data_IF_949471413430
#
_entry.id   IF_949471413430
#
_cell.length_a   1.000
_cell.length_b   1.000
_cell.length_c   1.000
_cell.angle_alpha   90.00
_cell.angle_beta   90.00
_cell.angle_gamma   90.00
#
_symmetry.space_group_name_H-M   'P 1'
#
loop_
_entity.id
_entity.type
_entity.pdbx_description
1 polymer ?
#
# COMPACT_ATOMS: atom_id res chain seq x y z
N UNK A 1 -33.37 -12.65 -45.05
CA UNK A 1 -32.95 -11.98 -44.01
C UNK A 1 -32.87 -12.00 -42.18
N UNK A 2 -32.02 -12.22 -42.18
CA UNK A 2 -31.49 -12.12 -40.48
C UNK A 2 -32.28 -13.37 -39.58
N UNK A 3 -32.13 -14.56 -39.48
CA UNK A 3 -32.49 -15.37 -38.43
C UNK A 3 -31.55 -14.73 -36.91
N UNK A 4 -31.83 -13.86 -35.84
CA UNK A 4 -31.25 -13.44 -35.05
C UNK A 4 -31.24 -14.42 -33.74
N UNK A 5 -30.82 -15.21 -33.27
CA UNK A 5 -30.59 -16.22 -32.48
C UNK A 5 -30.06 -15.15 -31.26
N UNK A 6 -31.03 -15.09 -30.39
CA UNK A 6 -30.98 -14.50 -29.19
C UNK A 6 -30.48 -15.58 -28.26
N UNK A 7 -29.06 -15.48 -28.23
CA UNK A 7 -28.57 -16.40 -27.01
C UNK A 7 -29.60 -15.48 -25.91
N UNK A 8 -30.03 -16.10 -24.79
CA UNK A 8 -29.71 -15.60 -23.34
C UNK A 8 -28.62 -16.26 -22.68
N UNK A 9 -27.51 -15.50 -22.31
CA UNK A 9 -26.44 -15.61 -21.49
C UNK A 9 -26.73 -14.82 -19.89
N UNK A 10 -28.08 -15.42 -19.71
CA UNK A 10 -28.08 -15.38 -17.84
C UNK A 10 -27.12 -16.51 -17.34
N UNK A 11 -26.26 -16.18 -17.04
CA UNK A 11 -25.56 -17.42 -16.06
C UNK A 11 -25.89 -17.03 -14.64
N UNK A 12 -26.38 -17.70 -13.71
CA UNK A 12 -26.66 -16.94 -12.26
C UNK A 12 -25.29 -17.15 -12.13
N UNK A 13 -25.51 -16.15 -11.06
CA UNK A 13 -24.44 -15.75 -10.29
C UNK A 13 -23.65 -16.92 -9.59
N UNK A 14 -24.41 -17.94 -8.91
CA UNK A 14 -23.45 -19.15 -8.72
C UNK A 14 -22.86 -20.12 -9.57
N UNK A 15 -22.75 -20.08 -10.96
CA UNK A 15 -22.49 -20.77 -11.96
C UNK A 15 -20.89 -19.89 -12.45
N UNK A 16 -21.21 -18.54 -11.99
CA UNK A 16 -20.29 -17.55 -12.21
C UNK A 16 -18.91 -18.28 -11.00
N UNK A 17 -19.58 -17.89 -9.99
CA UNK A 17 -18.74 -17.83 -8.87
C UNK A 17 -18.18 -19.30 -8.92
N UNK A 18 -18.74 -20.65 -8.98
CA UNK A 18 -18.20 -21.86 -9.64
C UNK A 18 -17.21 -21.93 -10.38
N UNK A 19 -16.99 -21.22 -11.22
CA UNK A 19 -16.14 -21.22 -12.47
C UNK A 19 -14.85 -20.65 -12.53
N UNK A 20 -15.41 -19.29 -11.28
CA UNK A 20 -13.82 -18.43 -11.11
C UNK A 20 -13.44 -19.05 -10.32
N UNK A 21 -13.88 -20.10 -9.11
CA UNK A 21 -13.68 -20.78 -8.04
C UNK A 21 -12.51 -22.02 -8.53
N UNK A 22 -13.03 -22.81 -9.66
CA UNK A 22 -12.04 -24.04 -10.00
C UNK A 22 -11.55 -23.24 -11.42
N UNK A 23 -11.14 -22.00 -11.66
CA UNK A 23 -10.08 -21.21 -12.50
C UNK A 23 -9.26 -20.99 -11.17
N UNK A 24 -9.49 -20.37 -10.23
CA UNK A 24 -8.76 -19.94 -8.97
C UNK A 24 -7.75 -21.02 -9.00
N UNK A 25 -8.70 -21.83 -8.42
CA UNK A 25 -7.92 -23.71 -7.56
C UNK A 25 -6.72 -23.82 -8.67
N UNK A 26 -7.23 -24.23 -10.02
CA UNK A 26 -5.73 -24.38 -11.20
C UNK A 26 -5.12 -23.44 -11.15
N UNK A 27 -5.06 -22.43 -11.16
CA UNK A 27 -4.06 -21.33 -11.22
C UNK A 27 -2.92 -21.65 -9.61
N UNK A 28 -3.45 -21.41 -8.27
CA UNK A 28 -2.68 -21.91 -6.75
C UNK A 28 -2.50 -23.07 -7.08
N UNK A 29 -2.65 -23.79 -7.65
CA UNK A 29 -2.08 -25.73 -8.00
C UNK A 29 -1.02 -25.33 -8.72
N UNK A 30 -0.64 -24.61 -9.69
CA UNK A 30 0.42 -24.43 -10.79
C UNK A 30 1.16 -23.72 -10.02
N UNK A 31 2.53 -24.27 -9.71
CA UNK A 31 3.87 -23.53 -9.66
C UNK A 31 4.36 -22.60 -10.55
N UNK A 32 3.91 -23.17 -11.74
CA UNK A 32 4.64 -22.22 -13.11
C UNK A 32 3.91 -20.49 -13.12
N UNK A 33 2.55 -20.36 -13.12
CA UNK A 33 1.76 -19.69 -12.88
C UNK A 33 1.88 -18.84 -11.58
N UNK A 34 1.87 -19.48 -10.53
CA UNK A 34 2.76 -18.59 -9.11
C UNK A 34 3.98 -18.14 -9.42
N UNK A 35 5.16 -18.96 -10.00
CA UNK A 35 6.68 -18.51 -10.18
C UNK A 35 6.37 -17.27 -11.16
N UNK A 36 5.26 -17.21 -12.14
CA UNK A 36 5.06 -16.15 -13.10
C UNK A 36 4.95 -15.07 -12.56
N UNK A 37 3.72 -14.93 -11.70
CA UNK A 37 2.73 -13.74 -10.88
C UNK A 37 4.51 -13.62 -9.82
N UNK A 38 5.14 -14.29 -9.35
CA UNK A 38 5.99 -13.48 -8.19
C UNK A 38 6.90 -12.57 -9.43
N UNK A 39 7.78 -13.21 -10.12
CA UNK A 39 8.51 -12.69 -11.27
C UNK A 39 7.66 -11.44 -11.99
N UNK A 40 6.52 -11.64 -12.45
CA UNK A 40 6.07 -10.11 -12.76
C UNK A 40 5.68 -9.37 -12.03
N UNK A 41 5.54 -9.57 -10.52
CA UNK A 41 5.55 -8.64 -9.35
C UNK A 41 6.66 -7.84 -9.08
N UNK A 42 7.67 -9.06 -8.89
CA UNK A 42 9.40 -8.50 -8.79
C UNK A 42 9.60 -7.43 -9.97
N UNK A 43 9.38 -7.61 -10.88
CA UNK A 43 9.48 -6.62 -12.09
C UNK A 43 8.43 -5.33 -11.78
N UNK A 44 7.39 -5.44 -12.11
CA UNK A 44 6.30 -4.22 -11.10
C UNK A 44 6.95 -3.56 -10.45
N UNK A 45 7.44 -3.94 -9.08
CA UNK A 45 7.88 -3.39 -8.26
C UNK A 45 9.70 -2.90 -8.30
N UNK A 46 10.32 -3.37 -9.09
CA UNK A 46 11.66 -2.84 -9.56
C UNK A 46 11.30 -1.87 -10.57
N UNK A 47 10.25 -1.67 -11.01
CA UNK A 47 10.43 -0.61 -12.15
C UNK A 47 9.40 0.66 -11.34
N UNK A 48 8.86 0.38 -10.79
CA UNK A 48 8.47 1.56 -9.93
C UNK A 48 9.22 2.21 -8.40
N UNK A 49 10.23 1.45 -7.74
CA UNK A 49 11.42 1.68 -7.46
C UNK A 49 12.61 2.36 -7.91
N UNK A 50 12.86 2.22 -9.18
CA UNK A 50 13.60 2.82 -10.15
C UNK A 50 12.85 4.45 -10.64
N UNK A 51 11.53 4.19 -10.83
CA UNK A 51 11.28 5.24 -11.07
C UNK A 51 10.95 6.54 -9.69
N UNK A 52 10.67 5.80 -8.89
CA UNK A 52 10.69 6.90 -7.27
C UNK A 52 12.13 7.70 -7.25
N UNK A 53 13.62 6.49 -7.52
CA UNK A 53 14.91 7.44 -7.58
C UNK A 53 14.86 8.19 -8.15
N UNK A 54 14.63 7.90 -9.38
CA UNK A 54 14.64 8.96 -10.74
C UNK A 54 13.70 10.08 -10.00
N UNK A 55 12.96 10.29 -9.83
CA UNK A 55 12.06 11.40 -9.35
C UNK A 55 12.91 11.90 -8.36
N UNK A 56 13.45 10.99 -7.27
CA UNK A 56 14.18 11.95 -6.16
C UNK A 56 15.37 12.64 -6.86
N UNK A 57 16.51 12.00 -7.63
CA UNK A 57 17.27 12.96 -7.75
C UNK A 57 17.30 13.56 -9.39
N UNK A 58 16.24 14.07 -9.65
CA UNK A 58 15.48 15.23 -10.57
C UNK A 58 15.19 15.72 -9.68
N UNK A 59 14.41 16.34 -8.77
CA UNK A 59 14.13 17.15 -7.65
C UNK A 59 15.39 17.35 -7.09
N UNK A 60 16.10 16.83 -6.64
CA UNK A 60 17.83 16.79 -5.47
C UNK A 60 18.35 17.84 -6.48
N UNK A 61 18.61 17.50 -7.79
CA UNK A 61 19.25 18.25 -9.28
C UNK A 61 18.81 19.99 -9.38
N UNK A 62 17.51 19.61 -9.56
CA UNK A 62 16.67 20.69 -9.66
C UNK A 62 16.82 21.91 -8.76
N UNK A 63 16.16 21.35 -7.45
CA UNK A 63 16.86 22.30 -6.94
C UNK A 63 17.44 22.00 -5.01
N UNK A 64 18.72 22.31 -5.21
CA UNK A 64 19.35 21.74 -4.40
C UNK A 64 19.49 22.84 -2.88
N UNK A 65 19.35 23.94 -3.29
CA UNK A 65 19.19 24.96 -2.16
C UNK A 65 18.20 24.53 -1.37
N UNK A 66 16.80 23.76 -1.74
CA UNK A 66 15.87 23.18 -0.71
C UNK A 66 15.99 22.27 -0.26
N UNK A 67 16.79 21.85 1.10
CA UNK A 67 17.30 20.54 1.81
C UNK A 67 16.38 19.26 1.29
N UNK A 68 15.79 18.65 2.74
CA UNK A 68 15.19 17.21 2.58
C UNK A 68 13.71 17.86 2.69
N UNK A 69 12.70 17.82 1.76
CA UNK A 69 11.38 18.14 1.76
C UNK A 69 10.90 17.32 1.80
N UNK A 70 9.67 17.10 2.42
CA UNK A 70 8.51 15.90 2.32
C UNK A 70 8.41 15.07 1.22
N UNK A 71 8.40 15.93 0.36
CA UNK A 71 8.59 15.04 -1.51
C UNK A 71 9.42 14.41 -1.63
N UNK A 72 10.84 14.98 -1.51
CA UNK A 72 11.91 13.87 -1.27
C UNK A 72 11.88 12.99 -0.29
N UNK A 73 11.50 13.06 0.80
CA UNK A 73 11.45 11.77 1.61
C UNK A 73 10.27 10.61 1.24
N UNK A 74 9.45 11.18 0.69
CA UNK A 74 8.53 10.02 -0.07
C UNK A 74 9.02 9.45 -1.17
N UNK A 75 9.63 10.08 -2.19
CA UNK A 75 10.46 9.24 -2.91
C UNK A 75 11.18 8.43 -2.56
N UNK A 76 11.93 8.81 -1.63
CA UNK A 76 13.30 8.05 -1.22
C UNK A 76 12.37 6.73 -0.22
N UNK A 77 11.56 6.82 0.76
CA UNK A 77 10.37 5.68 0.87
C UNK A 77 9.60 5.10 0.43
N UNK A 78 9.57 5.42 -0.75
CA UNK A 78 9.03 4.61 -2.61
C UNK A 78 10.23 3.79 -2.94
N UNK A 79 11.15 4.37 -3.04
CA UNK A 79 12.43 3.82 -3.74
C UNK A 79 13.09 2.38 -2.50
N UNK A 80 12.84 2.83 -1.69
CA UNK A 80 13.08 1.78 -0.29
C UNK A 80 12.14 0.73 -0.37
N UNK A 81 10.76 1.23 -0.04
CA UNK A 81 9.76 0.23 0.09
C UNK A 81 9.25 -1.40 -1.34
N UNK A 82 9.18 -0.68 -2.42
CA UNK A 82 9.12 -0.95 -4.05
C UNK A 82 10.55 -1.85 -3.81
N UNK A 83 11.65 -1.31 -3.54
CA UNK A 83 12.79 -1.83 -3.79
C UNK A 83 13.11 -3.41 -3.19
N UNK A 84 12.21 -3.51 -1.93
CA UNK A 84 12.91 -4.25 -0.64
C UNK A 84 11.60 -5.61 -1.66
N UNK A 85 10.37 -4.67 -1.36
CA UNK A 85 9.57 -6.13 -2.29
C UNK A 85 9.24 -6.67 -3.72
N UNK A 86 10.38 -6.02 -4.44
CA UNK A 86 11.09 -6.22 -5.72
C UNK A 86 12.05 -7.64 -5.23
N UNK A 87 12.83 -7.15 -4.16
CA UNK A 87 13.77 -7.66 -3.82
C UNK A 87 13.23 -9.96 -3.17
N UNK A 88 12.31 -9.28 -2.29
CA UNK A 88 11.19 -10.01 -1.75
C UNK A 88 10.72 -11.10 -2.57
N UNK A 89 10.31 -10.50 -3.73
CA UNK A 89 9.60 -11.12 -4.65
C UNK A 89 10.80 -11.95 -6.18
N UNK A 90 11.70 -11.08 -6.03
CA UNK A 90 12.61 -11.74 -7.01
C UNK A 90 13.29 -13.32 -6.37
N UNK A 91 13.29 -13.21 -5.01
CA UNK A 91 13.92 -14.55 -4.31
C UNK A 91 12.69 -15.46 -3.70
N UNK A 92 11.61 -15.03 -4.03
CA UNK A 92 10.29 -15.79 -3.23
C UNK A 92 10.91 -17.32 -2.93
N UNK A 93 11.16 -17.91 -3.59
CA UNK A 93 11.80 -19.43 -3.99
C UNK A 93 12.79 -19.63 -2.40
N UNK A 94 14.07 -18.72 -2.33
CA UNK A 94 14.44 -18.86 -1.34
C UNK A 94 13.93 -18.44 0.02
N UNK A 95 13.21 -17.14 0.21
CA UNK A 95 12.67 -16.45 0.69
C UNK A 95 11.04 -17.51 1.61
N UNK A 96 10.85 -18.36 0.69
CA UNK A 96 9.71 -19.09 1.39
C UNK A 96 10.26 -20.45 1.80
N UNK A 97 11.85 -20.68 1.81
CA UNK A 97 12.55 -21.84 2.36
C UNK A 97 13.86 -21.60 3.36
N UNK A 98 13.55 -20.35 3.67
CA UNK A 98 14.33 -20.00 4.81
C UNK A 98 14.11 -20.24 6.09
N UNK A 99 15.08 -21.04 6.82
CA UNK A 99 14.93 -21.11 8.10
C UNK A 99 15.56 -20.48 9.23
N UNK A 100 15.00 -19.75 10.22
CA UNK A 100 13.68 -19.94 11.10
C UNK A 100 12.49 -19.07 9.97
N UNK A 101 11.55 -19.76 9.95
CA UNK A 101 10.33 -19.18 9.77
C UNK A 101 9.89 -17.63 10.14
N UNK A 102 10.61 -17.42 11.22
CA UNK A 102 10.12 -16.21 11.87
C UNK A 102 11.43 -15.06 11.18
N UNK A 103 12.03 -15.54 10.36
CA UNK A 103 12.93 -14.28 8.87
C UNK A 103 12.04 -14.47 7.91
N UNK A 104 11.01 -15.11 7.50
CA UNK A 104 10.24 -15.02 6.50
C UNK A 104 8.91 -14.54 6.36
N UNK A 105 8.37 -14.37 8.05
CA UNK A 105 7.14 -13.46 8.46
C UNK A 105 7.79 -12.16 8.61
N UNK A 106 9.32 -11.61 8.82
CA UNK A 106 9.42 -10.49 8.99
C UNK A 106 10.00 -9.92 7.57
N UNK A 107 10.15 -10.52 6.66
CA UNK A 107 10.70 -10.41 5.17
C UNK A 107 9.33 -9.93 4.86
N UNK A 108 8.51 -10.73 4.72
CA UNK A 108 6.99 -10.52 4.15
C UNK A 108 6.05 -9.41 4.87
N UNK A 109 6.35 -9.39 5.96
CA UNK A 109 5.28 -8.05 6.93
C UNK A 109 6.66 -6.98 6.41
N UNK A 110 7.78 -6.60 6.86
CA UNK A 110 8.53 -5.69 6.80
C UNK A 110 7.84 -4.48 5.91
N UNK A 111 8.06 -4.96 4.49
CA UNK A 111 7.37 -4.28 3.27
C UNK A 111 5.84 -3.34 3.97
N UNK A 112 4.84 -4.32 4.31
CA UNK A 112 3.76 -3.83 4.86
C UNK A 112 4.26 -2.84 5.62
N UNK A 113 4.76 -3.16 6.73
CA UNK A 113 4.89 -1.68 7.48
C UNK A 113 5.87 -0.44 6.92
N UNK A 114 6.62 -0.34 6.25
CA UNK A 114 7.52 0.51 5.32
C UNK A 114 6.45 1.08 4.21
N UNK A 115 5.28 0.12 4.01
CA UNK A 115 4.12 1.03 2.87
C UNK A 115 3.39 1.89 4.30
N UNK A 116 2.94 1.63 5.03
CA UNK A 116 2.34 2.14 5.69
C UNK A 116 2.80 3.73 6.36
N UNK A 117 4.14 3.54 6.53
CA UNK A 117 5.00 4.68 6.85
C UNK A 117 4.92 5.99 5.80
N UNK A 118 5.08 5.31 4.96
CA UNK A 118 5.27 5.93 3.45
C UNK A 118 3.90 6.18 3.16
N UNK A 119 2.55 5.52 3.23
CA UNK A 119 1.64 6.61 3.20
C UNK A 119 0.59 7.13 4.23
N UNK A 120 1.40 7.15 5.64
CA UNK A 120 1.08 8.03 6.97
C UNK A 120 2.03 9.23 6.71
N UNK A 121 2.55 9.14 5.94
CA UNK A 121 3.90 10.36 5.29
C UNK A 121 3.03 10.78 4.64
N UNK A 122 2.33 10.42 3.17
CA UNK A 122 1.63 11.12 2.44
C UNK A 122 0.32 12.24 3.31
N UNK A 123 -0.82 11.24 4.49
CA UNK A 123 -1.29 11.57 4.78
C UNK A 123 -1.26 12.77 6.03
N UNK A 124 -0.21 13.03 6.57
CA UNK A 124 0.67 14.19 6.80
C UNK A 124 1.05 15.51 6.05
N UNK A 125 1.54 14.72 4.96
CA UNK A 125 1.57 15.78 3.92
C UNK A 125 0.37 16.62 3.19
N UNK A 126 -0.38 15.80 3.40
CA UNK A 126 -1.87 16.29 3.20
C UNK A 126 -2.57 17.50 4.21
N UNK A 127 -2.42 16.63 5.23
CA UNK A 127 -2.99 17.60 6.59
C UNK A 127 -2.21 18.90 6.87
N UNK A 128 -0.77 18.75 6.39
CA UNK A 128 0.23 20.09 6.45
C UNK A 128 -0.41 20.83 4.96
N UNK A 129 -0.72 20.67 4.71
CA UNK A 129 -1.61 21.28 3.04
C UNK A 129 -2.55 21.96 3.71
N UNK A 130 -3.69 21.16 3.98
CA UNK A 130 -4.78 21.70 4.45
C UNK A 130 -4.77 22.63 5.77
N UNK A 131 -3.91 22.07 6.82
CA UNK A 131 -3.48 23.43 8.22
C UNK A 131 -3.20 24.65 7.67
N UNK A 132 -1.94 24.10 6.49
CA UNK A 132 -1.28 25.96 5.85
C UNK A 132 -2.30 26.78 5.43
N UNK A 133 -3.01 26.07 4.86
CA UNK A 133 -4.15 26.91 3.65
C UNK A 133 -4.92 27.35 4.69
N UNK A 134 -5.31 26.82 5.69
CA UNK A 134 -6.25 26.99 6.86
C UNK A 134 -5.56 28.22 7.58
N UNK A 135 -4.42 28.85 7.74
CA UNK A 135 -3.59 29.14 8.94
C UNK A 135 -3.35 28.69 10.56
N UNK A 136 -3.93 27.10 10.48
CA UNK A 136 -3.57 26.45 11.73
C UNK A 136 -2.06 26.09 11.90
N UNK A 137 -2.25 25.72 13.14
CA UNK A 137 -0.60 24.74 13.67
C UNK A 137 -0.12 23.66 12.84
N UNK A 138 1.08 23.61 12.38
CA UNK A 138 1.55 22.18 11.29
C UNK A 138 2.26 21.72 12.55
N UNK A 139 2.81 21.99 13.42
CA UNK A 139 4.07 21.25 14.61
C UNK A 139 3.77 19.90 15.14
N UNK A 140 2.52 20.03 15.67
CA UNK A 140 1.59 18.97 16.27
C UNK A 140 1.27 17.02 15.22
N UNK A 141 1.28 17.84 14.05
CA UNK A 141 1.16 16.83 13.05
C UNK A 141 2.72 15.99 12.97
N UNK A 142 3.56 16.45 13.01
CA UNK A 142 4.84 15.86 12.85
C UNK A 142 5.08 14.89 13.56
N UNK A 143 4.65 15.65 14.90
CA UNK A 143 4.81 14.80 16.40
C UNK A 143 4.25 13.26 16.22
N UNK A 144 2.81 13.90 16.39
CA UNK A 144 1.92 12.43 15.44
C UNK A 144 1.98 11.40 14.73
N UNK A 145 2.65 12.00 13.57
CA UNK A 145 2.46 11.16 12.61
C UNK A 145 4.63 10.39 12.97
N UNK A 146 5.47 11.03 13.80
CA UNK A 146 6.58 9.94 14.68
C UNK A 146 6.15 9.02 15.51
N UNK A 147 5.54 9.29 16.53
CA UNK A 147 4.28 8.80 17.65
C UNK A 147 3.61 7.38 17.21
N UNK A 148 2.98 7.65 15.96
CA UNK A 148 2.06 6.46 15.40
C UNK A 148 3.52 5.67 14.97
N UNK A 149 4.17 6.47 13.79
CA UNK A 149 5.03 5.20 13.67
C UNK A 149 5.99 4.32 14.59
N UNK A 150 6.17 4.68 15.28
CA UNK A 150 7.11 4.99 16.46
C UNK A 150 6.14 3.39 17.16
N UNK A 151 5.20 3.81 17.70
CA UNK A 151 4.44 2.94 18.15
C UNK A 151 4.47 1.64 17.68
N UNK A 152 3.75 1.81 15.97
CA UNK A 152 3.66 0.91 15.08
C UNK A 152 4.81 -0.72 14.83
N UNK A 153 6.26 0.28 14.98
CA UNK A 153 7.07 -0.30 14.39
C UNK A 153 7.24 -1.13 16.07
N UNK A 154 7.63 -0.48 17.08
CA UNK A 154 7.62 -1.43 18.41
C UNK A 154 6.55 -2.56 18.47
N UNK A 155 5.52 -2.21 18.09
CA UNK A 155 4.40 -3.31 18.57
C UNK A 155 4.83 -4.50 17.81
N UNK A 156 5.37 -4.38 16.58
CA UNK A 156 5.50 -5.44 15.13
C UNK A 156 6.43 -6.38 15.78
N UNK A 157 7.55 -5.48 15.99
CA UNK A 157 8.96 -5.92 16.31
C UNK A 157 8.95 -6.83 17.89
N UNK A 158 7.70 -6.17 19.04
CA UNK A 158 7.74 -7.14 19.76
C UNK A 158 6.68 -8.80 19.62
N UNK A 159 6.17 -8.70 18.69
CA UNK A 159 5.03 -9.85 17.77
C UNK A 159 6.20 -10.83 17.45
N UNK A 160 7.10 -9.92 16.33
CA UNK A 160 8.55 -10.87 15.69
C UNK A 160 9.20 -11.41 16.64
N UNK A 161 9.74 -10.67 17.55
CA UNK A 161 10.55 -11.29 18.56
C UNK A 161 10.13 -12.44 19.47
N UNK A 162 8.90 -12.43 20.50
CA UNK A 162 7.63 -13.39 20.68
C UNK A 162 8.15 -14.72 19.58
N UNK A 163 7.59 -14.36 18.52
CA UNK A 163 7.55 -15.26 18.10
C UNK A 163 8.87 -15.95 16.81
N UNK A 164 10.09 -15.27 17.24
CA UNK A 164 11.13 -16.06 17.43
C UNK A 164 11.94 -16.78 18.44
N UNK A 165 11.19 -16.83 19.55
CA UNK A 165 11.29 -17.92 20.80
C UNK A 165 10.45 -18.44 20.88
N UNK A 166 9.28 -18.64 20.82
CA UNK A 166 8.08 -19.04 20.83
C UNK A 166 7.17 -19.11 19.29
N UNK A 167 7.12 -20.61 19.07
CA UNK A 167 6.74 -20.97 17.71
C UNK A 167 4.84 -20.68 18.20
N UNK A 168 3.87 -19.52 18.30
CA UNK A 168 2.82 -19.89 18.84
C UNK A 168 1.62 -19.51 17.50
N UNK A 169 0.47 -20.26 17.39
CA UNK A 169 -0.19 -20.14 16.29
C UNK A 169 -1.19 -19.21 16.73
N UNK A 170 -1.24 -18.55 18.09
CA UNK A 170 -2.16 -17.39 18.91
C UNK A 170 -1.23 -16.38 18.27
N UNK A 171 -0.24 -16.04 18.35
CA UNK A 171 0.63 -15.07 18.44
C UNK A 171 0.33 -14.56 16.79
N UNK A 172 0.93 -15.41 15.93
CA UNK A 172 1.18 -15.31 14.34
C UNK A 172 -0.44 -14.82 14.27
N UNK A 173 -1.51 -15.53 14.68
CA UNK A 173 -3.07 -14.89 14.10
C UNK A 173 -3.03 -13.14 14.86
N UNK A 174 -2.46 -13.13 15.94
CA UNK A 174 -2.85 -11.12 17.09
C UNK A 174 -2.19 -10.86 15.77
N UNK A 175 -1.22 -11.35 15.26
CA UNK A 175 -0.21 -10.36 13.85
C UNK A 175 -0.42 -9.86 13.03
N UNK A 176 -1.23 -11.53 12.38
CA UNK A 176 -2.08 -10.75 11.22
C UNK A 176 -3.44 -10.22 11.35
N UNK A 177 -4.04 -9.96 12.51
CA UNK A 177 -5.37 -8.78 13.35
C UNK A 177 -4.52 -7.75 13.00
N UNK A 178 -3.45 -7.85 13.91
CA UNK A 178 -2.65 -6.05 14.01
C UNK A 178 -2.55 -5.57 12.83
N UNK A 179 -1.70 -6.29 11.27
CA UNK A 179 -1.64 -6.01 9.90
C UNK A 179 -2.92 -5.56 9.43
N UNK A 180 -4.10 -6.51 9.97
CA UNK A 180 -5.52 -5.95 9.04
C UNK A 180 -5.63 -4.53 9.81
N UNK A 181 -6.49 -4.18 11.38
CA UNK A 181 -6.62 -2.83 12.21
C UNK A 181 -6.02 -1.92 11.51
N UNK A 182 -4.91 -2.20 11.15
CA UNK A 182 -3.41 -1.21 10.91
C UNK A 182 -3.68 -1.05 9.16
N UNK A 183 -4.25 -1.69 8.66
CA UNK A 183 -4.38 -1.68 6.76
C UNK A 183 -5.51 -0.64 6.93
N UNK A 184 -6.54 -0.93 7.24
CA UNK A 184 -7.99 -0.36 7.72
C UNK A 184 -7.71 1.19 8.12
N UNK A 185 -7.06 1.19 9.43
CA UNK A 185 -6.58 2.82 9.90
C UNK A 185 -5.94 3.89 9.10
N UNK A 186 -5.12 3.02 8.36
CA UNK A 186 -4.42 4.16 7.39
C UNK A 186 -5.68 4.54 6.27
N UNK A 187 -6.25 3.37 5.60
CA UNK A 187 -7.25 3.54 4.79
C UNK A 187 -8.10 4.64 5.55
N UNK A 188 -8.77 4.84 6.90
CA UNK A 188 -9.44 6.01 6.94
C UNK A 188 -9.22 7.32 7.03
N UNK A 189 -7.29 7.40 7.43
CA UNK A 189 -6.65 8.24 7.61
C UNK A 189 -6.86 8.89 5.71
N UNK A 190 -6.94 8.55 4.81
CA UNK A 190 -6.33 8.65 3.25
C UNK A 190 -7.99 9.05 2.97
N UNK A 191 -9.05 8.51 3.48
CA UNK A 191 -11.09 9.17 3.28
C UNK A 191 -10.69 10.70 3.89
N UNK A 192 -10.39 10.55 5.30
CA UNK A 192 -10.66 11.98 5.83
C UNK A 192 -9.85 13.11 5.58
N UNK A 193 -8.33 13.19 5.14
CA UNK A 193 -7.44 13.87 4.72
C UNK A 193 -7.27 14.32 3.47
N UNK A 194 -7.03 12.66 2.28
CA UNK A 194 -7.68 13.07 1.09
C UNK A 194 -8.76 13.82 0.37
N UNK A 195 -9.94 13.25 1.77
CA UNK A 195 -11.44 13.36 1.02
C UNK A 195 -11.46 15.13 1.83
N UNK A 196 -10.60 15.87 2.90
CA UNK A 196 -10.68 17.31 2.89
C UNK A 196 -10.17 18.12 2.01
N UNK A 197 -9.10 17.23 2.14
CA UNK A 197 -8.24 17.85 0.97
C UNK A 197 -8.81 18.12 -0.47
N UNK A 198 -9.19 17.42 -1.23
CA UNK A 198 -10.28 17.14 -2.19
C UNK A 198 -11.02 18.02 -2.48
N UNK A 199 -12.01 17.98 -1.37
CA UNK A 199 -12.87 19.28 -1.23
C UNK A 199 -12.48 20.70 -1.14
N UNK A 200 -11.30 20.53 -0.02
CA UNK A 200 -10.62 22.15 -0.22
C UNK A 200 -10.12 22.36 -1.30
N UNK A 201 -9.46 22.04 -1.81
CA UNK A 201 -8.78 22.59 -3.84
C UNK A 201 -10.60 22.14 -4.56
N UNK A 202 -11.68 22.01 -4.39
CA UNK A 202 -12.74 22.49 -5.24
C UNK A 202 -13.27 23.49 -4.54
N UNK A 203 -12.99 24.20 -3.55
CA UNK A 203 -13.70 25.41 -3.03
C UNK A 203 -12.46 26.75 -3.14
N UNK A 204 -11.20 26.77 -3.65
CA UNK A 204 -10.49 27.53 -3.94
C UNK A 204 -11.23 28.29 -5.49
N UNK A 205 -11.16 29.50 -5.68
CA UNK A 205 -11.37 30.36 -6.36
C UNK A 205 -10.34 30.20 -7.93
N UNK A 206 -11.13 29.58 -9.25
CA UNK A 206 -11.62 29.05 -10.18
C UNK A 206 -10.08 29.58 -11.18
N UNK A 207 -8.97 30.34 -10.75
CA UNK A 207 -8.13 30.98 -11.68
C UNK A 207 -6.55 30.57 -11.98
N UNK A 208 -6.17 29.77 -11.29
CA UNK A 208 -4.89 28.42 -11.00
C UNK A 208 -5.10 27.77 -12.54
N UNK A 209 -4.60 27.88 -13.48
CA UNK A 209 -4.16 26.57 -14.68
C UNK A 209 -2.94 25.47 -13.74
N UNK A 210 -3.48 24.42 -13.82
CA UNK A 210 -3.39 23.45 -13.17
C UNK A 210 -4.48 22.70 -12.01
N UNK A 211 -5.80 23.25 -11.50
CA UNK A 211 -6.43 22.84 -10.05
C UNK A 211 -7.53 21.70 -10.85
N UNK A 212 -7.90 21.38 -12.07
CA UNK A 212 -7.81 20.05 -12.76
C UNK A 212 -7.47 18.97 -12.38
N UNK A 213 -6.32 19.17 -12.60
CA UNK A 213 -4.57 18.25 -12.44
C UNK A 213 -4.30 17.35 -11.51
N UNK A 214 -4.19 18.66 -10.43
CA UNK A 214 -4.11 18.12 -8.90
C UNK A 214 -5.16 17.78 -8.07
N UNK A 215 -6.16 18.00 -8.74
CA UNK A 215 -7.52 17.35 -7.77
C UNK A 215 -7.55 16.13 -8.12
N UNK A 216 -7.58 15.66 -9.33
CA UNK A 216 -7.41 14.40 -10.00
C UNK A 216 -6.47 13.48 -9.60
N UNK A 217 -5.48 14.09 -9.23
CA UNK A 217 -4.33 13.36 -8.84
C UNK A 217 -4.82 12.76 -7.15
N UNK A 218 -4.78 14.29 -6.23
CA UNK A 218 -5.16 14.04 -5.58
C UNK A 218 -6.77 12.68 -5.00
N UNK A 219 -7.70 12.84 -5.89
CA UNK A 219 -8.67 12.11 -5.77
C UNK A 219 -8.36 10.76 -5.90
N UNK A 220 -8.01 10.18 -7.44
CA UNK A 220 -6.95 9.18 -7.76
C UNK A 220 -6.25 8.55 -6.92
N UNK A 221 -5.38 9.28 -6.64
CA UNK A 221 -4.13 8.66 -5.17
C UNK A 221 -5.55 7.99 -4.20
N UNK A 222 -5.91 9.33 -3.43
CA UNK A 222 -6.86 8.89 -2.41
C UNK A 222 -7.41 7.28 -2.95
N UNK A 223 -8.52 7.35 -4.02
CA UNK A 223 -9.40 6.14 -4.54
C UNK A 223 -8.42 4.87 -4.71
N UNK A 224 -7.18 4.48 -5.08
CA UNK A 224 -6.32 3.62 -5.59
C UNK A 224 -5.68 3.22 -4.07
N UNK A 225 -5.74 4.25 -3.15
CA UNK A 225 -4.64 3.74 -1.54
C UNK A 225 -5.74 3.15 -1.15
N UNK A 226 -6.90 3.34 -1.20
CA UNK A 226 -8.14 3.28 -0.33
C UNK A 226 -8.51 1.92 -0.42
N UNK A 227 -8.97 2.03 -1.54
CA UNK A 227 -9.20 0.51 -2.61
C UNK A 227 -8.43 -0.87 -2.39
N UNK A 228 -6.68 -0.08 -2.44
CA UNK A 228 -5.99 -1.45 -2.29
C UNK A 228 -6.01 -1.91 -0.65
N UNK A 229 -5.49 -1.10 -0.18
CA UNK A 229 -5.71 -1.20 1.86
C UNK A 229 -6.60 -1.84 2.37
N UNK A 230 -8.05 -1.57 1.53
CA UNK A 230 -9.30 -2.46 2.04
C UNK A 230 -8.80 -3.79 1.36
N UNK A 231 -8.69 -4.36 -0.41
CA UNK A 231 -8.38 -5.26 -0.45
C UNK A 231 -7.15 -6.35 0.07
N UNK A 232 -6.43 -5.48 0.99
CA UNK A 232 -4.86 -6.04 1.88
C UNK A 232 -5.86 -6.51 2.86
N UNK A 233 -7.43 -5.52 3.64
CA UNK A 233 -7.48 -5.83 4.71
C UNK A 233 -8.61 -7.65 4.03
N UNK A 234 -9.24 -7.38 3.32
CA UNK A 234 -10.05 -8.64 3.27
C UNK A 234 -9.76 -9.99 2.83
N UNK A 235 -8.38 -9.86 2.15
CA UNK A 235 -7.64 -10.57 1.89
C UNK A 235 -6.65 -11.54 3.12
N UNK A 236 -6.28 -10.46 3.92
CA UNK A 236 -5.52 -10.98 5.42
C UNK A 236 -6.95 -11.69 6.16
N UNK A 237 -8.28 -10.96 6.61
CA UNK A 237 -8.99 -11.85 6.80
C UNK A 237 -9.83 -13.32 6.25
N UNK A 238 -9.24 -13.13 5.17
CA UNK A 238 -9.85 -14.63 3.98
C UNK A 238 -8.95 -15.42 4.82
N UNK A 239 -7.63 -15.20 4.77
CA UNK A 239 -6.47 -16.33 4.83
C UNK A 239 -6.30 -16.84 5.98
N UNK A 240 -7.33 -15.79 7.54
CA UNK A 240 -6.82 -16.20 8.46
C UNK A 240 -8.25 -17.45 9.25
N UNK A 241 -8.78 -17.04 8.28
CA UNK A 241 -10.18 -18.49 8.46
C UNK A 241 -9.97 -19.56 8.23
#
# INVERSE_FOLDING_TARGET
>A
MGRIIKMPVELPAMEIGAMVGDWWEEINESTQWQDGIFYALCGAYALVSAVALIQLIRIELRVPEYGWTTQKVFHLMNFIVNGVRAIVFGFHKQVFTMNPQALVLVLLDLPGLLFFSTYTLLVLFWAEIYHQARSLPTDKLRVVYISVNVAMYFVQVCIWVYLWVDDNSIVELIGKIFIAVVSILAALGFLVYGGRLFFMLRRFPIESKGRRKKLHEVGSVTAICFTCFLIRCFVVNLYTT
#
